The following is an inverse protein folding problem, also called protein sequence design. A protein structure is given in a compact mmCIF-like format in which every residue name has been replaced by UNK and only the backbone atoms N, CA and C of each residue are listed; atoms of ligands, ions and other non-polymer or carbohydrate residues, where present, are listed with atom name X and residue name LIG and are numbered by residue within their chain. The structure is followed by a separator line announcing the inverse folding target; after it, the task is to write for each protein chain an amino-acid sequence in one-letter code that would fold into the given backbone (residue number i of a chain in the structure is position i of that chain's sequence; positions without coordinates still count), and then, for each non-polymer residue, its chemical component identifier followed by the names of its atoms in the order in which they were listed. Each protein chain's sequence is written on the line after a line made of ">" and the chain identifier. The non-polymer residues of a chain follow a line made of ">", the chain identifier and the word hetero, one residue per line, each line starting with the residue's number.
data_IF_836704385256
#
_entry.id   IF_836704385256
#
_cell.length_a   1.000
_cell.length_b   1.000
_cell.length_c   1.000
_cell.angle_alpha   90.00
_cell.angle_beta   90.00
_cell.angle_gamma   90.00
#
_symmetry.space_group_name_H-M   'P 1'
#
loop_
_entity.id
_entity.type
_entity.pdbx_description
1 polymer ?
#
# COMPACT_ATOMS: atom_id res chain seq x y z
N UNK A 1 -7.79 7.17 26.05
CA UNK A 1 -7.11 7.72 25.18
C UNK A 1 -6.78 6.47 23.99
N UNK A 2 -8.36 6.00 23.51
CA UNK A 2 -8.63 4.44 22.98
C UNK A 2 -9.24 4.91 22.09
N UNK A 3 -10.17 5.84 21.44
CA UNK A 3 -11.15 5.84 20.55
C UNK A 3 -10.87 6.94 19.38
N UNK A 4 -10.11 6.55 18.50
CA UNK A 4 -9.70 7.24 17.41
C UNK A 4 -9.38 5.70 15.88
N UNK A 5 -10.16 6.30 15.30
CA UNK A 5 -10.54 5.36 13.95
C UNK A 5 -10.89 4.23 13.96
N UNK A 6 -12.37 3.51 13.95
CA UNK A 6 -13.05 2.58 13.06
C UNK A 6 -12.48 2.68 11.93
N UNK A 7 -12.42 3.72 10.88
CA UNK A 7 -11.98 3.55 9.34
C UNK A 7 -10.16 3.28 8.95
N UNK A 8 -10.05 2.19 9.29
CA UNK A 8 -8.60 1.58 9.74
C UNK A 8 -7.87 2.47 8.76
N UNK A 9 -7.37 3.22 9.17
CA UNK A 9 -5.48 3.55 8.30
C UNK A 9 -4.61 2.15 8.52
N UNK A 10 -4.77 1.37 9.50
CA UNK A 10 -3.56 0.66 9.58
C UNK A 10 -3.80 -0.29 8.91
N UNK A 11 -5.39 -1.04 7.81
CA UNK A 11 -5.51 -1.75 7.14
C UNK A 11 -5.00 -1.41 6.02
N UNK A 12 -4.89 -0.12 4.91
CA UNK A 12 -3.80 0.30 4.23
C UNK A 12 -2.13 0.21 4.48
N UNK A 13 -1.97 0.56 5.46
CA UNK A 13 -0.50 0.59 6.12
C UNK A 13 0.01 -1.25 5.97
N UNK A 14 -1.11 -2.00 6.38
CA UNK A 14 -0.43 -3.34 6.48
C UNK A 14 -0.03 -3.80 4.57
N UNK A 15 -1.03 -3.65 3.63
CA UNK A 15 -0.85 -3.88 2.63
C UNK A 15 0.04 -3.12 1.67
N UNK A 16 0.28 -1.79 2.33
CA UNK A 16 1.77 -0.96 1.56
C UNK A 16 3.14 -1.99 1.87
N UNK A 17 2.64 -2.41 3.88
CA UNK A 17 3.95 -3.31 4.31
C UNK A 17 4.40 -4.48 3.37
N UNK A 18 3.44 -5.34 2.77
CA UNK A 18 2.96 -6.18 1.79
C UNK A 18 4.08 -5.93 0.76
N UNK A 19 3.16 -4.98 0.12
CA UNK A 19 3.79 -4.57 -1.48
C UNK A 19 5.73 -4.40 -0.77
N UNK A 20 5.89 -3.57 -0.46
CA UNK A 20 7.82 -3.20 0.37
C UNK A 20 8.15 -4.65 0.56
N UNK A 21 7.88 -6.10 1.16
CA UNK A 21 8.20 -6.92 1.11
C UNK A 21 8.04 -7.66 -0.46
N UNK A 22 7.14 -7.41 -1.02
CA UNK A 22 7.28 -8.32 -2.46
C UNK A 22 8.70 -7.40 -3.43
N UNK A 23 8.76 -6.24 -2.70
CA UNK A 23 9.86 -5.49 -3.71
C UNK A 23 11.00 -5.98 -3.38
N UNK A 24 11.41 -6.07 -1.85
CA UNK A 24 12.62 -6.64 -1.18
C UNK A 24 12.93 -8.03 -1.91
N UNK A 25 11.92 -8.70 -1.86
CA UNK A 25 11.88 -10.49 -2.28
C UNK A 25 12.48 -10.28 -3.58
N UNK A 26 12.55 -9.04 -4.35
CA UNK A 26 12.57 -9.00 -6.02
C UNK A 26 11.16 -9.24 -6.41
N UNK A 27 9.80 -9.80 -6.33
CA UNK A 27 8.85 -9.68 -6.44
C UNK A 27 7.98 -8.70 -6.92
N UNK A 28 8.46 -7.84 -8.04
CA UNK A 28 8.19 -6.60 -8.98
C UNK A 28 6.75 -6.81 -9.55
N UNK A 29 6.24 -8.35 -10.09
CA UNK A 29 5.25 -8.22 -10.22
C UNK A 29 3.84 -8.05 -9.38
N UNK A 30 4.30 -9.13 -8.22
CA UNK A 30 3.08 -9.13 -7.12
C UNK A 30 3.32 -7.67 -6.80
N UNK A 31 4.24 -6.76 -5.93
CA UNK A 31 3.90 -5.45 -5.46
C UNK A 31 3.24 -4.68 -6.71
N UNK A 32 3.37 -4.45 -7.74
CA UNK A 32 2.71 -3.80 -8.38
C UNK A 32 0.99 -4.03 -7.93
N UNK A 33 0.47 -5.31 -8.19
CA UNK A 33 -0.69 -5.89 -8.39
C UNK A 33 -1.21 -5.55 -6.94
N UNK A 34 -0.33 -5.78 -5.78
CA UNK A 34 -0.80 -5.05 -4.40
C UNK A 34 -0.50 -3.53 -4.14
N UNK A 35 0.29 -3.03 -4.90
CA UNK A 35 0.08 -1.34 -4.90
C UNK A 35 -1.31 -1.28 -5.52
N UNK A 36 -1.25 -1.70 -6.61
CA UNK A 36 -2.40 -1.40 -7.26
C UNK A 36 -4.06 -1.53 -6.48
N UNK A 37 -4.01 -2.74 -6.06
CA UNK A 37 -5.27 -3.07 -5.04
C UNK A 37 -5.51 -2.13 -3.52
N UNK A 38 -4.13 -1.22 -3.00
CA UNK A 38 -3.69 -0.92 -2.33
C UNK A 38 -4.53 0.53 -2.96
N UNK A 39 -4.54 1.17 -3.85
CA UNK A 39 -4.93 2.45 -4.51
C UNK A 39 -5.98 2.08 -4.90
N UNK A 40 -6.50 1.24 -5.24
CA UNK A 40 -8.45 1.07 -5.35
C UNK A 40 -9.00 1.10 -3.99
N UNK A 41 -8.39 -0.06 -3.30
CA UNK A 41 -9.24 0.14 -2.13
C UNK A 41 -9.15 1.15 -0.98
N UNK A 42 -7.99 1.72 -1.01
CA UNK A 42 -7.84 3.05 -0.12
C UNK A 42 -7.74 4.15 -0.61
N UNK A 43 -8.15 4.50 -1.66
CA UNK A 43 -7.60 5.55 -2.93
C UNK A 43 -7.17 6.94 -1.85
N UNK A 44 -7.97 7.26 -0.67
CA UNK A 44 -7.60 8.70 0.63
C UNK A 44 -6.62 8.34 1.46
N UNK A 45 -6.06 7.01 1.55
CA UNK A 45 -5.30 7.07 2.81
C UNK A 45 -3.73 7.34 2.18
N UNK A 46 -3.14 7.73 3.45
CA UNK A 46 -1.31 7.79 2.92
C UNK A 46 -0.80 6.84 2.59
N UNK A 47 -1.13 5.66 2.63
CA UNK A 47 0.11 4.53 2.19
C UNK A 47 -0.69 4.37 0.23
N UNK A 48 -1.88 4.88 -0.21
CA UNK A 48 -2.21 4.75 -1.29
C UNK A 48 -1.43 5.54 -2.15
N UNK A 49 -1.27 7.01 -1.23
CA UNK A 49 0.28 7.91 -2.17
C UNK A 49 0.66 7.62 -2.32
N UNK A 50 1.58 6.90 -1.22
CA UNK A 50 2.89 6.34 -1.12
C UNK A 50 2.92 4.79 -1.93
N UNK A 51 2.17 4.50 -2.37
CA UNK A 51 1.86 2.85 -3.82
C UNK A 51 2.17 3.55 -5.04
N UNK A 52 1.25 5.27 -5.09
CA UNK A 52 1.22 5.45 -6.57
C UNK A 52 2.71 5.99 -7.06
N UNK A 53 3.76 6.21 -5.75
CA UNK A 53 4.99 7.10 -5.76
C UNK A 53 5.99 5.97 -6.74
N UNK A 54 5.54 4.74 -5.29
CA UNK A 54 6.37 3.38 -6.10
C UNK A 54 5.84 2.53 -7.23
N UNK A 55 4.57 2.57 -7.75
CA UNK A 55 4.25 1.69 -8.65
C UNK A 55 4.87 2.82 -10.30
N UNK A 56 4.92 4.24 -10.27
CA UNK A 56 5.74 4.76 -10.91
C UNK A 56 7.42 5.09 -11.15
N UNK A 57 7.62 4.00 -9.68
CA UNK A 57 9.43 4.06 -10.03
C UNK A 57 9.53 2.73 -10.20
N UNK A 58 8.46 1.92 -10.06
CA UNK A 58 8.56 -0.04 -11.05
C UNK A 58 8.45 0.42 -12.47
N UNK A 59 8.11 1.31 -13.07
CA UNK A 59 8.23 1.08 -14.34
C UNK A 59 9.26 1.18 -15.24
#
# INVERSE_FOLDING_TARGET
>A
LLAAAPDHPRAAESVLSIANCQIEMKDSAGARKTLTELVRDYPQSEAAQAARERLAKLR
#
